data_IF_037922431324
#
_entry.id   IF_037922431324
#
_cell.length_a   1.000
_cell.length_b   1.000
_cell.length_c   1.000
_cell.angle_alpha   90.00
_cell.angle_beta   90.00
_cell.angle_gamma   90.00
#
_symmetry.space_group_name_H-M   'P 1'
#
loop_
_entity.id
_entity.type
_entity.pdbx_description
1 polymer ?
#
# COMPACT_ATOMS: atom_id res chain seq x y z
N UNK A 1 35.29 4.68 -6.87
CA UNK A 1 34.06 4.41 -5.42
C UNK A 1 32.79 5.54 -6.55
N UNK A 2 32.48 6.47 -6.81
CA UNK A 2 30.81 7.39 -7.39
C UNK A 2 30.35 5.97 -7.56
N UNK A 3 31.11 5.41 -8.58
CA UNK A 3 30.17 4.64 -9.96
C UNK A 3 29.27 3.71 -9.16
N UNK A 4 29.79 3.14 -7.88
CA UNK A 4 29.08 1.98 -6.91
C UNK A 4 28.02 2.65 -5.80
N UNK A 5 28.34 4.16 -5.94
CA UNK A 5 27.05 4.29 -4.72
C UNK A 5 26.18 4.87 -6.12
N UNK A 6 26.32 5.68 -6.97
CA UNK A 6 25.11 5.57 -7.98
C UNK A 6 24.36 4.38 -8.18
N UNK A 7 24.93 3.05 -8.59
CA UNK A 7 24.54 2.24 -8.48
C UNK A 7 23.28 1.59 -7.98
N UNK A 8 24.16 1.58 -6.59
CA UNK A 8 23.04 1.51 -5.41
C UNK A 8 21.88 2.07 -5.02
N UNK A 9 22.07 3.64 -5.62
CA UNK A 9 21.20 4.63 -4.98
C UNK A 9 20.41 4.47 -6.39
N UNK A 10 20.89 3.93 -7.40
CA UNK A 10 19.35 3.44 -8.81
C UNK A 10 18.50 2.57 -8.59
N UNK A 11 19.15 1.57 -7.94
CA UNK A 11 18.81 0.02 -7.23
C UNK A 11 17.81 0.62 -6.41
N UNK A 12 18.43 1.04 -4.84
CA UNK A 12 17.54 1.50 -4.28
C UNK A 12 16.04 2.11 -4.38
N UNK A 13 16.19 3.33 -5.46
CA UNK A 13 15.12 4.24 -5.97
C UNK A 13 14.18 3.35 -6.85
N UNK A 14 14.70 2.21 -7.62
CA UNK A 14 13.37 1.26 -8.25
C UNK A 14 13.05 0.52 -7.65
N UNK A 15 13.26 0.17 -5.96
CA UNK A 15 13.01 -1.52 -5.23
C UNK A 15 12.33 -0.66 -4.45
N UNK A 16 12.36 0.43 -3.97
CA UNK A 16 11.69 1.95 -3.10
C UNK A 16 10.45 2.39 -3.54
N UNK A 17 9.95 2.08 -4.65
CA UNK A 17 9.13 2.96 -5.50
C UNK A 17 7.64 3.16 -5.33
N UNK A 18 7.08 2.12 -4.43
CA UNK A 18 6.18 1.99 -3.50
C UNK A 18 6.44 1.54 -2.56
N UNK A 19 6.13 1.73 -1.39
CA UNK A 19 6.50 1.55 0.05
C UNK A 19 5.19 1.48 1.09
N UNK A 20 5.50 0.44 2.19
CA UNK A 20 4.52 0.55 2.84
C UNK A 20 4.35 1.52 3.85
N UNK A 21 3.10 2.00 3.69
CA UNK A 21 2.74 3.10 4.84
C UNK A 21 3.04 2.87 6.68
N UNK A 22 3.35 3.54 7.39
CA UNK A 22 3.26 3.42 8.54
C UNK A 22 1.90 3.29 9.03
N UNK A 23 0.99 2.11 10.26
CA UNK A 23 -0.17 2.51 10.87
C UNK A 23 0.20 3.84 11.39
N UNK A 24 -1.29 4.04 11.38
CA UNK A 24 -1.42 5.57 12.43
C UNK A 24 -1.65 5.28 13.94
N UNK A 25 -1.31 3.86 13.80
CA UNK A 25 -1.54 3.78 15.30
C UNK A 25 -0.65 2.45 15.75
N UNK A 26 -0.64 1.70 17.00
CA UNK A 26 0.39 0.51 17.39
C UNK A 26 -0.25 -0.31 16.93
N UNK A 27 0.47 -1.96 17.09
CA UNK A 27 -0.44 -2.94 16.48
C UNK A 27 -1.53 -3.40 17.84
N UNK A 28 -1.46 -3.05 18.89
CA UNK A 28 -2.11 -3.30 19.77
C UNK A 28 -3.40 -2.58 20.33
N UNK A 29 -3.30 -1.55 19.03
CA UNK A 29 -3.88 -0.38 19.54
C UNK A 29 -5.77 -0.53 19.34
N UNK A 30 -5.95 -1.85 18.50
CA UNK A 30 -7.12 -2.13 18.08
C UNK A 30 -8.07 -3.35 19.04
N UNK A 31 -6.78 -3.64 19.90
CA UNK A 31 -7.54 -4.45 20.98
C UNK A 31 -8.75 -4.33 21.68
N UNK A 32 -9.33 -5.29 22.02
CA UNK A 32 -9.23 -6.58 21.98
C UNK A 32 -10.43 -7.14 20.67
N UNK A 33 -10.80 -5.98 20.12
CA UNK A 33 -11.44 -6.66 18.32
C UNK A 33 -10.89 -6.70 17.61
N UNK A 34 -9.47 -6.83 17.69
CA UNK A 34 -8.43 -7.32 16.45
C UNK A 34 -6.69 -6.72 17.53
N UNK A 35 -6.80 -8.23 17.20
CA UNK A 35 -5.56 -8.48 18.35
C UNK A 35 -4.23 -7.88 17.20
N UNK A 36 -2.99 -7.85 17.71
CA UNK A 36 -1.54 -7.66 17.75
C UNK A 36 -1.22 -8.46 16.17
N UNK A 37 -0.96 -9.52 17.10
CA UNK A 37 -0.65 -10.38 15.29
C UNK A 37 -1.50 -10.49 14.52
N UNK A 38 -2.56 -10.27 14.74
CA UNK A 38 -3.35 -10.31 12.89
C UNK A 38 -3.11 -8.91 12.65
N UNK A 39 -2.58 -7.86 13.16
CA UNK A 39 -2.25 -6.30 12.83
C UNK A 39 -1.12 -6.17 12.03
N UNK A 40 0.17 -7.34 12.89
CA UNK A 40 1.29 -7.68 12.09
C UNK A 40 1.29 -8.29 11.01
N UNK A 41 0.90 -9.31 11.21
CA UNK A 41 0.84 -10.17 9.45
C UNK A 41 -0.32 -9.58 8.44
N UNK A 42 -1.21 -8.92 8.61
CA UNK A 42 -2.02 -8.44 7.69
C UNK A 42 -1.36 -6.91 7.04
N UNK A 43 -0.78 -6.04 7.80
CA UNK A 43 0.45 -5.24 7.39
C UNK A 43 1.60 -5.59 6.70
N UNK A 44 2.07 -6.62 7.81
CA UNK A 44 4.09 -6.81 7.51
C UNK A 44 3.71 -7.98 6.51
N UNK A 45 2.97 -8.50 6.18
CA UNK A 45 2.88 -9.74 5.30
C UNK A 45 1.97 -9.41 4.04
N UNK A 46 0.56 -8.87 4.08
CA UNK A 46 -0.44 -8.90 3.39
C UNK A 46 -0.13 -7.60 2.41
N UNK A 47 -0.42 -6.77 2.81
CA UNK A 47 -0.08 -5.78 2.56
C UNK A 47 0.93 -5.67 1.91
N UNK A 48 2.33 -5.69 2.14
CA UNK A 48 4.12 -5.51 2.13
C UNK A 48 3.86 -6.71 0.62
N UNK A 49 3.03 -7.83 0.61
CA UNK A 49 3.00 -8.77 -0.53
C UNK A 49 2.36 -7.66 -1.87
N UNK A 50 1.48 -7.15 -1.43
CA UNK A 50 1.16 -6.31 -2.31
C UNK A 50 1.66 -5.55 -3.03
N UNK A 51 2.34 -4.62 -2.05
CA UNK A 51 3.48 -3.55 -2.61
C UNK A 51 4.71 -4.25 -3.65
N UNK A 52 5.33 -5.09 -3.00
CA UNK A 52 6.28 -6.20 -3.67
C UNK A 52 6.05 -6.36 -5.02
N UNK A 53 5.11 -6.84 -5.24
CA UNK A 53 3.97 -7.44 -6.30
C UNK A 53 4.11 -6.45 -7.21
N UNK A 54 3.85 -5.32 -7.16
CA UNK A 54 3.34 -4.01 -7.51
C UNK A 54 4.72 -3.42 -8.61
N UNK A 55 5.87 -3.42 -7.39
CA UNK A 55 7.55 -2.86 -7.85
C UNK A 55 7.49 -4.16 -8.48
N UNK A 56 7.55 -5.38 -8.65
CA UNK A 56 7.85 -6.51 -9.64
C UNK A 56 7.45 -6.21 -10.98
N UNK A 57 6.16 -6.22 -11.19
CA UNK A 57 5.71 -5.45 -12.15
C UNK A 57 5.81 -4.17 -13.05
N UNK A 58 6.13 -3.21 -12.26
CA UNK A 58 6.96 -2.23 -12.30
C UNK A 58 8.02 -2.00 -13.02
N UNK A 59 8.97 -2.74 -12.65
CA UNK A 59 10.39 -3.12 -13.13
C UNK A 59 10.14 -3.30 -14.55
N UNK A 60 9.43 -3.62 -14.91
CA UNK A 60 9.30 -3.97 -16.13
C UNK A 60 9.37 -2.85 -17.39
N UNK A 61 8.47 -1.70 -17.12
CA UNK A 61 8.36 -0.50 -17.61
C UNK A 61 8.82 0.71 -16.32
N UNK A 62 10.47 0.96 -16.70
CA UNK A 62 10.83 2.09 -15.88
C UNK A 62 10.58 3.19 -15.98
N UNK A 63 9.52 3.85 -17.18
CA UNK A 63 8.69 4.95 -17.18
C UNK A 63 6.92 5.36 -16.65
N UNK A 64 6.71 4.01 -15.79
CA UNK A 64 5.63 4.72 -14.93
C UNK A 64 6.04 4.74 -13.48
N UNK A 65 7.73 4.88 -13.41
CA UNK A 65 7.99 4.80 -11.94
C UNK A 65 7.52 5.83 -10.84
N UNK A 66 7.61 7.10 -12.21
CA UNK A 66 7.15 8.05 -11.33
C UNK A 66 5.60 8.50 -10.69
N UNK A 67 5.12 7.36 -10.92
CA UNK A 67 3.24 7.47 -10.39
C UNK A 67 2.95 6.71 -9.52
N UNK A 68 2.06 7.83 -9.21
CA UNK A 68 1.40 7.10 -7.44
C UNK A 68 0.43 6.40 -7.82
N UNK A 69 0.17 5.19 -6.88
CA UNK A 69 -0.93 4.40 -7.01
C UNK A 69 -2.37 4.74 -7.74
N UNK A 70 -2.62 5.65 -7.37
CA UNK A 70 -4.07 6.01 -7.62
C UNK A 70 -3.75 6.71 -9.33
N UNK A 71 -2.78 7.32 -9.37
CA UNK A 71 -3.11 7.81 -10.73
C UNK A 71 -2.18 6.58 -11.73
N UNK A 72 -1.97 5.43 -11.22
CA UNK A 72 -1.91 4.25 -12.31
C UNK A 72 -3.58 3.28 -12.15
N UNK A 73 -4.12 3.55 -11.05
CA UNK A 73 -5.33 3.03 -11.03
C UNK A 73 -6.43 3.78 -11.86
N UNK A 74 -6.32 4.97 -11.69
CA UNK A 74 -7.18 6.27 -13.03
C UNK A 74 -6.89 6.03 -14.35
N UNK A 75 -5.58 5.55 -14.30
CA UNK A 75 -5.13 5.70 -16.02
C UNK A 75 -4.71 3.95 -16.43
N UNK A 76 -5.63 2.87 -15.61
CA UNK A 76 -5.24 1.78 -15.77
C UNK A 76 -5.18 1.48 -17.10
N UNK A 77 -5.91 1.95 -18.06
CA UNK A 77 -6.34 1.32 -19.66
C UNK A 77 -4.97 1.82 -20.70
N UNK A 78 -4.32 2.89 -19.54
CA UNK A 78 -3.07 3.38 -20.32
C UNK A 78 -1.51 2.55 -19.81
N UNK A 79 -1.91 1.52 -19.17
CA UNK A 79 -0.57 0.52 -18.40
C UNK A 79 -0.51 -0.15 -19.53
N UNK A 80 0.51 -0.16 -19.81
CA UNK A 80 1.07 -1.12 -20.89
C UNK A 80 0.09 -2.99 -20.33
N UNK A 81 -0.06 -3.43 -21.75
CA UNK A 81 -1.11 -4.96 -21.63
C UNK A 81 -0.13 -6.17 -20.68
N UNK A 82 0.81 -5.86 -20.93
CA UNK A 82 2.02 -6.81 -20.04
C UNK A 82 1.51 -7.20 -18.66
N UNK A 83 1.51 -5.63 -18.14
CA UNK A 83 1.53 -5.73 -16.55
C UNK A 83 0.00 -5.17 -16.28
N UNK A 84 -0.94 -5.33 -17.15
CA UNK A 84 -2.02 -4.29 -16.65
C UNK A 84 -2.83 -5.01 -15.15
N UNK A 85 -3.26 -5.96 -15.74
CA UNK A 85 -3.69 -6.95 -14.58
C UNK A 85 -3.05 -6.90 -13.29
N UNK A 86 -1.74 -7.26 -13.52
CA UNK A 86 -0.79 -7.06 -12.41
C UNK A 86 -1.21 -6.06 -11.34
N UNK A 87 -0.83 -4.75 -12.09
CA UNK A 87 -0.67 -3.55 -11.68
C UNK A 87 -2.40 -3.30 -11.29
N UNK A 88 -3.55 -3.52 -11.78
CA UNK A 88 -4.43 -3.36 -11.19
C UNK A 88 -4.68 -4.32 -9.80
N UNK A 89 -4.30 -5.32 -9.71
CA UNK A 89 -4.33 -6.24 -8.93
C UNK A 89 -3.80 -6.09 -7.63
N UNK A 90 -2.66 -5.92 -7.95
CA UNK A 90 -1.65 -5.65 -6.56
C UNK A 90 -1.39 -3.99 -6.18
N UNK A 91 -1.95 -3.21 -7.28
CA UNK A 91 -2.00 -1.72 -7.10
C UNK A 91 -3.14 -1.36 -6.28
N UNK A 92 -4.33 -2.43 -6.94
CA UNK A 92 -5.63 -2.11 -6.11
C UNK A 92 -5.42 -2.37 -4.71
N UNK A 93 -4.51 -3.74 -4.53
CA UNK A 93 -4.67 -4.40 -3.22
C UNK A 93 -3.78 -3.38 -1.94
N UNK A 94 -2.94 -2.60 -2.60
CA UNK A 94 -1.89 -1.65 -2.03
C UNK A 94 -2.71 -0.56 -1.92
N UNK A 95 -3.72 0.11 -2.51
CA UNK A 95 -4.46 1.01 -2.32
C UNK A 95 -5.73 0.98 -1.30
N UNK A 96 -6.33 -0.37 -1.48
CA UNK A 96 -6.80 -0.89 -0.38
C UNK A 96 -6.77 -0.94 1.09
N UNK A 97 -5.88 -1.34 1.11
CA UNK A 97 -4.78 -1.55 2.33
C UNK A 97 -4.44 -0.31 3.24
N UNK A 98 -3.97 0.52 2.50
CA UNK A 98 -3.76 2.07 2.77
C UNK A 98 -4.73 2.93 3.51
N UNK A 99 -5.78 2.47 2.64
CA UNK A 99 -7.41 2.96 3.11
C UNK A 99 -7.60 2.45 4.45
N UNK A 100 -7.67 1.66 4.34
CA UNK A 100 -8.19 0.37 5.31
C UNK A 100 -7.63 0.96 6.79
N UNK A 101 -6.49 1.03 6.66
CA UNK A 101 -6.01 1.07 7.96
C UNK A 101 -5.84 2.79 8.62
N UNK A 102 -6.32 3.50 7.50
CA UNK A 102 -7.05 4.92 7.80
C UNK A 102 -8.69 4.93 8.19
N UNK A 103 -9.13 4.05 7.82
CA UNK A 103 -11.06 4.35 8.17
C UNK A 103 -11.54 3.36 9.78
N UNK A 104 -10.28 2.78 10.06
CA UNK A 104 -10.16 1.78 11.40
C UNK A 104 -9.48 3.12 12.73
N UNK A 105 -9.80 3.05 14.10
CA UNK A 105 -9.45 4.13 14.98
C UNK A 105 -9.54 2.84 16.20
N UNK A 106 -8.84 3.19 16.85
CA UNK A 106 -8.53 2.93 18.46
C UNK A 106 -10.46 3.22 18.95
N UNK A 107 -10.77 2.13 19.75
CA UNK A 107 -11.99 2.29 21.04
C UNK A 107 -11.68 4.05 22.15
N UNK A 108 -12.52 4.88 21.94
CA UNK A 108 -12.28 6.34 22.96
C UNK A 108 -11.63 7.01 22.23
N UNK A 109 -11.23 7.33 20.29
CA UNK A 109 -10.12 7.64 19.59
C UNK A 109 -10.91 7.98 18.51
N UNK A 110 -12.30 7.60 18.39
CA UNK A 110 -12.83 7.91 17.13
C UNK A 110 -13.72 6.56 16.62
N UNK A 111 -13.18 5.39 16.75
CA UNK A 111 -13.36 3.66 16.78
C UNK A 111 -14.36 3.11 17.50
N UNK A 112 -15.29 2.60 17.31
CA UNK A 112 -16.50 2.19 17.54
C UNK A 112 -17.68 2.95 17.63
N UNK A 113 -17.75 3.66 17.06
CA UNK A 113 -19.11 4.79 17.05
C UNK A 113 -20.31 4.30 16.50
N UNK A 114 -21.21 4.74 15.85
CA UNK A 114 -22.55 4.65 15.71
C UNK A 114 -21.80 5.41 14.48
N UNK A 115 -22.62 5.03 13.05
CA UNK A 115 -22.68 5.64 11.76
C UNK A 115 -23.34 6.84 11.79
N UNK A 116 -23.04 7.92 11.31
CA UNK A 116 -23.60 8.77 11.07
C UNK A 116 -23.52 9.85 9.73
N UNK A 117 -24.49 10.68 9.54
CA UNK A 117 -24.29 11.20 8.29
C UNK A 117 -25.91 10.63 7.27
N UNK A 118 -24.69 10.46 6.14
CA UNK A 118 -24.91 9.98 4.89
C UNK A 118 -25.06 8.24 5.31
N UNK A 119 -24.12 7.82 5.92
CA UNK A 119 -23.66 6.67 6.65
C UNK A 119 -24.53 5.78 7.76
N UNK A 120 -25.78 6.77 7.88
CA UNK A 120 -25.90 6.11 9.48
C UNK A 120 -27.38 5.38 8.54
N UNK A 121 -27.64 4.35 9.24
CA UNK A 121 -28.57 3.52 8.86
C UNK A 121 -30.34 4.36 8.83
#
# INVERSE_FOLDING_TARGET
>A
MAQLKEQSTAKASLEARHVLPQLPYDFAALEPHIDAQTMQIHHGKHHQAYITNLNNALNKHPELSGKIVEELLRGIKAVPEDIRTAVRNHGGGHHNHSLFWTIMAPAGKGGGAEPTGALAP
#
